data_IF_352114379998
#
_entry.id   IF_352114379998
#
_cell.length_a   1.000
_cell.length_b   1.000
_cell.length_c   1.000
_cell.angle_alpha   90.00
_cell.angle_beta   90.00
_cell.angle_gamma   90.00
#
_symmetry.space_group_name_H-M   'P 1'
#
loop_
_entity.id
_entity.type
_entity.pdbx_description
1 polymer ?
#
# COMPACT_ATOMS: atom_id res chain seq x y z
N UNK A 1 -8.06 -15.42 -8.86
CA UNK A 1 -9.14 -14.87 -8.25
C UNK A 1 -9.99 -13.59 -8.37
N UNK A 2 -9.15 -12.40 -8.65
CA UNK A 2 -9.81 -11.61 -9.08
C UNK A 2 -8.90 -9.90 -10.13
N UNK A 3 -9.03 -10.54 -11.43
CA UNK A 3 -8.70 -9.38 -12.36
C UNK A 3 -8.41 -8.17 -12.09
N UNK A 4 -9.26 -7.58 -11.46
CA UNK A 4 -9.02 -5.91 -10.92
C UNK A 4 -7.44 -5.81 -10.37
N UNK A 5 -7.50 -6.94 -9.36
CA UNK A 5 -5.42 -6.64 -8.57
C UNK A 5 -4.92 -6.96 -9.65
N UNK A 6 -4.63 -7.71 -10.18
CA UNK A 6 -3.71 -7.95 -11.42
C UNK A 6 -3.75 -6.07 -12.10
N UNK A 7 -5.05 -5.90 -12.40
CA UNK A 7 -4.98 -4.36 -13.49
C UNK A 7 -4.64 -3.29 -12.70
N UNK A 8 -5.04 -3.20 -11.71
CA UNK A 8 -5.16 -1.57 -10.41
C UNK A 8 -3.97 -1.83 -9.57
N UNK A 9 -3.41 -2.78 -8.91
CA UNK A 9 -2.25 -3.20 -8.29
C UNK A 9 -1.20 -3.96 -8.21
N UNK A 10 -1.06 -4.76 -9.58
CA UNK A 10 -0.58 -6.19 -10.09
C UNK A 10 0.17 -7.42 -9.01
N UNK A 11 1.55 -7.15 -8.82
CA UNK A 11 1.99 -7.63 -7.78
C UNK A 11 2.11 -7.15 -6.47
N UNK A 12 1.88 -7.62 -5.42
CA UNK A 12 1.64 -7.16 -3.87
C UNK A 12 2.89 -7.81 -3.27
N UNK A 13 3.87 -7.73 -2.91
CA UNK A 13 5.34 -8.23 -2.18
C UNK A 13 4.66 -8.48 -0.59
N UNK A 14 5.39 -9.45 -0.34
CA UNK A 14 5.05 -9.15 1.27
C UNK A 14 6.52 -8.61 2.06
N UNK A 15 7.08 -7.21 2.36
CA UNK A 15 8.25 -6.96 3.10
C UNK A 15 9.24 -7.81 4.10
N UNK A 16 9.99 -7.79 4.66
CA UNK A 16 10.59 -8.04 6.03
C UNK A 16 10.11 -7.54 6.71
N UNK A 17 10.08 -8.06 8.11
CA UNK A 17 9.79 -7.29 9.38
C UNK A 17 10.99 -6.56 9.56
N UNK A 18 10.99 -5.40 10.04
CA UNK A 18 11.52 -4.52 10.63
C UNK A 18 10.56 -3.71 12.00
N UNK A 19 11.83 -3.10 12.71
CA UNK A 19 10.63 -2.14 13.66
C UNK A 19 10.33 -1.05 13.48
N UNK A 20 9.28 -0.41 14.09
CA UNK A 20 8.74 1.30 13.08
C UNK A 20 9.43 1.94 13.58
N UNK A 21 9.89 2.69 12.98
CA UNK A 21 10.42 3.92 13.48
C UNK A 21 11.90 3.89 13.69
N UNK A 22 12.34 2.95 12.56
CA UNK A 22 14.25 2.75 12.77
C UNK A 22 14.40 2.57 11.39
N UNK A 23 15.85 2.53 11.33
CA UNK A 23 16.56 2.91 10.19
C UNK A 23 16.29 1.69 9.30
N UNK A 24 16.03 0.42 9.77
CA UNK A 24 15.91 -0.64 9.24
C UNK A 24 14.73 -0.88 8.58
N UNK A 25 13.44 -0.01 9.10
CA UNK A 25 12.17 -0.06 8.19
C UNK A 25 12.24 0.93 7.31
N UNK A 26 12.92 1.50 6.91
CA UNK A 26 13.40 1.89 5.78
C UNK A 26 14.41 1.08 4.62
N UNK A 27 15.03 0.51 4.63
CA UNK A 27 15.88 -0.25 4.17
C UNK A 27 15.26 -1.07 3.75
N UNK A 28 14.41 -1.87 4.45
CA UNK A 28 13.51 -3.01 4.14
C UNK A 28 12.25 -2.92 3.00
N UNK A 29 11.46 -1.44 3.70
CA UNK A 29 10.52 -0.82 2.48
C UNK A 29 11.18 -0.54 0.81
N UNK A 30 12.06 0.26 0.55
CA UNK A 30 12.99 0.58 -0.12
C UNK A 30 12.60 -0.24 -1.45
N UNK A 31 12.90 -1.23 -1.61
CA UNK A 31 12.74 -1.74 -2.90
C UNK A 31 11.68 -2.00 -3.00
N UNK A 32 10.67 -2.19 -2.17
CA UNK A 32 8.91 -2.34 -2.49
C UNK A 32 8.62 -0.99 -3.16
N UNK A 33 9.10 -0.21 -2.25
CA UNK A 33 8.41 1.53 -2.71
C UNK A 33 8.84 1.83 -4.43
N UNK A 34 9.91 1.52 -4.92
CA UNK A 34 10.88 1.42 -6.54
C UNK A 34 9.58 0.81 -7.17
N UNK A 35 9.24 -0.62 -6.83
CA UNK A 35 8.80 -1.64 -7.86
C UNK A 35 7.14 -1.98 -8.00
N UNK A 36 6.80 -1.10 -6.95
CA UNK A 36 5.10 -2.05 -6.57
C UNK A 36 4.54 -0.75 -6.35
N UNK A 37 2.81 -0.83 -6.73
CA UNK A 37 2.25 0.22 -5.78
C UNK A 37 1.64 0.11 -4.82
N UNK A 38 1.35 -1.46 -4.34
CA UNK A 38 0.94 -1.53 -3.21
C UNK A 38 1.73 -2.78 -2.87
N UNK A 39 2.13 -2.62 -1.65
CA UNK A 39 2.74 -4.04 -1.02
C UNK A 39 2.50 -4.16 0.63
N UNK A 40 2.32 -5.49 0.90
CA UNK A 40 2.03 -5.79 2.85
C UNK A 40 3.68 -5.66 3.90
N UNK A 41 3.67 -5.30 5.07
CA UNK A 41 4.53 -4.99 5.97
C UNK A 41 4.41 -6.60 6.43
N UNK A 42 4.97 -7.08 7.07
CA UNK A 42 4.54 -8.09 8.02
C UNK A 42 4.83 -7.52 9.43
N UNK A 43 3.90 -7.97 9.94
CA UNK A 43 3.00 -7.57 11.24
C UNK A 43 2.87 -6.53 11.29
N UNK A 44 2.74 -5.68 10.23
CA UNK A 44 2.06 -4.19 10.74
C UNK A 44 0.55 -3.93 9.66
N UNK A 45 0.69 -4.64 8.46
CA UNK A 45 -0.18 -3.97 7.88
C UNK A 45 0.06 -3.77 6.10
N UNK A 46 -0.85 -2.67 5.30
CA UNK A 46 0.09 -2.67 3.84
C UNK A 46 0.00 -0.87 3.44
N UNK A 47 0.81 -1.07 2.88
CA UNK A 47 1.07 0.57 2.10
C UNK A 47 0.51 0.46 0.43
N UNK A 48 -0.12 1.51 0.43
CA UNK A 48 -0.25 2.00 -1.21
C UNK A 48 0.32 3.17 -1.55
N UNK A 49 0.82 3.22 -2.70
CA UNK A 49 1.25 4.36 -3.58
C UNK A 49 -0.05 5.13 -4.48
N UNK A 50 0.05 6.23 -4.85
CA UNK A 50 -0.43 6.66 -6.51
C UNK A 50 -0.03 8.15 -6.16
N UNK A 51 -0.31 8.42 -7.83
CA UNK A 51 -0.22 9.76 -8.12
C UNK A 51 -1.29 10.93 -7.18
N UNK A 52 -2.28 10.64 -6.81
CA UNK A 52 -2.50 10.98 -6.11
C UNK A 52 -3.24 10.57 -4.44
N UNK A 53 -3.75 11.19 -3.58
CA UNK A 53 -4.52 10.58 -2.80
C UNK A 53 -5.68 9.50 -2.64
N UNK A 54 -6.24 9.88 -3.55
CA UNK A 54 -7.29 9.18 -3.90
C UNK A 54 -7.04 7.71 -4.80
N UNK A 55 -5.87 8.03 -5.10
CA UNK A 55 -5.63 6.93 -6.41
C UNK A 55 -5.11 5.84 -5.29
N UNK A 56 -4.20 6.45 -4.44
CA UNK A 56 -3.53 5.41 -3.46
C UNK A 56 -4.60 4.93 -2.60
N UNK A 57 -5.49 5.59 -1.84
CA UNK A 57 -6.85 4.98 -1.57
C UNK A 57 -7.67 3.96 -2.20
N UNK A 58 -8.05 4.60 -3.24
CA UNK A 58 -8.76 3.50 -4.33
C UNK A 58 -8.08 2.20 -4.35
N UNK A 59 -6.35 2.36 -4.67
CA UNK A 59 -5.79 1.12 -3.95
C UNK A 59 -5.61 0.14 -2.81
N UNK A 60 -5.98 0.92 -1.73
CA UNK A 60 -6.03 0.44 -0.46
C UNK A 60 -7.26 -0.21 -0.48
N UNK A 61 -8.22 0.21 -0.85
CA UNK A 61 -10.17 -0.60 -0.68
C UNK A 61 -10.01 -1.50 -1.89
N UNK A 62 -9.08 -1.35 -2.33
CA UNK A 62 -9.16 -3.06 -3.79
C UNK A 62 -8.01 -3.73 -2.95
N UNK A 63 -7.01 -3.82 -2.29
CA UNK A 63 -6.30 -4.72 -1.82
C UNK A 63 -6.65 -5.29 -0.45
N UNK A 64 -7.48 -4.29 0.47
CA UNK A 64 -8.38 -4.40 1.32
C UNK A 64 -9.33 -5.69 1.01
N UNK A 65 -9.83 -5.27 0.17
CA UNK A 65 -11.49 -5.79 -0.59
C UNK A 65 -10.49 -7.52 -1.04
N UNK A 66 -9.75 -7.37 -1.69
CA UNK A 66 -8.96 -8.68 -2.01
C UNK A 66 -8.63 -9.54 -0.86
N UNK A 67 -7.65 -8.81 0.30
CA UNK A 67 -7.96 -9.96 1.82
C UNK A 67 -9.17 -10.31 2.29
N UNK A 68 -10.10 -9.06 2.24
CA UNK A 68 -10.70 -9.91 2.92
C UNK A 68 -11.53 -11.64 2.15
N UNK A 69 -12.03 -11.05 0.32
CA UNK A 69 -11.94 -12.50 -0.55
C UNK A 69 -11.00 -13.63 -0.07
N UNK A 70 -9.85 -13.20 -0.39
CA UNK A 70 -8.73 -14.71 -0.09
C UNK A 70 -9.02 -14.78 1.14
N UNK A 71 -9.13 -14.39 2.17
CA UNK A 71 -9.29 -15.24 3.95
C UNK A 71 -10.58 -15.68 3.45
N UNK A 72 -11.89 -15.01 2.96
CA UNK A 72 -13.09 -15.96 3.01
C UNK A 72 -12.48 -17.08 2.24
N UNK A 73 -12.11 -17.21 0.99
CA UNK A 73 -12.05 -18.08 0.55
C UNK A 73 -10.63 -19.33 0.58
N UNK A 74 -9.97 -18.95 1.24
CA UNK A 74 -8.97 -19.93 2.08
C UNK A 74 -10.01 -20.66 2.88
N UNK A 75 -11.01 -19.91 4.11
CA UNK A 75 -11.54 -20.73 5.15
C UNK A 75 -12.23 -21.73 4.64
N UNK A 76 -12.81 -21.47 2.98
CA UNK A 76 -14.04 -22.19 2.27
C UNK A 76 -13.08 -23.64 1.70
N UNK A 77 -12.11 -23.73 1.59
CA UNK A 77 -11.09 -24.65 0.99
C UNK A 77 -9.96 -23.98 -0.12
N UNK A 78 -10.60 -22.82 -0.25
CA UNK A 78 -8.77 -22.45 -1.34
C UNK A 78 -9.83 -21.66 -2.30
N UNK A 79 -8.94 -21.15 -2.95
CA UNK A 79 -9.25 -20.06 -4.22
C UNK A 79 -8.58 -20.24 -5.39
N UNK A 80 -9.56 -20.56 -6.73
CA UNK A 80 -9.13 -20.85 -8.26
C UNK A 80 -8.12 -19.84 -8.26
N UNK A 81 -6.42 -19.87 -8.57
CA UNK A 81 -5.58 -18.84 -9.28
C UNK A 81 -6.21 -18.77 -10.71
N UNK A 82 -5.60 -17.07 -11.00
CA UNK A 82 -5.72 -17.05 -12.24
C UNK A 82 -4.58 -17.97 -13.28
N UNK A 83 -5.04 -18.01 -14.65
CA UNK A 83 -3.33 -19.15 -15.07
C UNK A 83 -2.84 -17.97 -15.93
N UNK A 84 -1.38 -18.64 -15.79
CA UNK A 84 -0.47 -17.60 -16.23
C UNK A 84 -0.64 -16.79 -17.70
N UNK A 85 -1.52 -17.25 -18.52
CA UNK A 85 -1.66 -16.69 -19.74
C UNK A 85 -2.85 -15.30 -19.28
N UNK A 86 -3.56 -16.05 -18.41
CA UNK A 86 -4.53 -14.67 -18.06
C UNK A 86 -4.16 -13.57 -17.51
N UNK A 87 -3.17 -14.03 -16.99
CA UNK A 87 -1.74 -13.16 -16.00
C UNK A 87 -1.41 -11.95 -17.05
N UNK A 88 -1.11 -12.68 -17.71
CA UNK A 88 -0.09 -11.93 -18.94
C UNK A 88 -1.23 -10.89 -19.57
N UNK A 89 -2.11 -11.24 -19.86
CA UNK A 89 -3.53 -10.23 -20.64
C UNK A 89 -3.28 -9.39 -19.93
N UNK A 90 -4.12 -9.35 -18.70
CA UNK A 90 -4.39 -8.31 -17.59
C UNK A 90 -2.94 -7.45 -17.16
N UNK A 91 -1.85 -7.73 -17.29
CA UNK A 91 -0.84 -6.83 -17.44
C UNK A 91 -0.44 -5.78 -18.52
N UNK A 92 -0.89 -6.76 -19.87
CA UNK A 92 -0.81 -5.85 -20.75
C UNK A 92 -2.10 -4.84 -20.83
N UNK A 93 -2.96 -5.14 -20.45
CA UNK A 93 -4.53 -3.93 -20.07
C UNK A 93 -3.91 -3.25 -19.28
N UNK A 94 -2.99 -3.73 -17.97
CA UNK A 94 -2.50 -2.42 -16.68
C UNK A 94 -1.75 -2.01 -17.52
N UNK A 95 -0.86 -1.89 -18.14
CA UNK A 95 0.46 -1.28 -19.34
C UNK A 95 -0.32 0.10 -19.91
N UNK A 96 -1.47 -0.12 -20.05
CA UNK A 96 -2.21 0.98 -21.30
C UNK A 96 -3.05 1.57 -20.08
N UNK A 97 -3.81 1.05 -19.30
CA UNK A 97 -4.68 1.78 -18.26
C UNK A 97 -4.40 2.61 -16.94
N UNK A 98 -3.01 1.72 -16.55
CA UNK A 98 -2.08 2.07 -15.23
C UNK A 98 -1.01 2.39 -15.37
N UNK A 99 -0.53 2.86 -16.15
CA UNK A 99 1.37 2.49 -16.10
C UNK A 99 1.79 3.29 -15.07
N UNK A 100 2.87 2.82 -14.33
CA UNK A 100 3.63 3.13 -13.19
C UNK A 100 3.99 4.28 -14.22
N UNK A 101 4.39 5.63 -13.46
CA UNK A 101 5.37 6.54 -13.82
C UNK A 101 6.90 5.93 -13.49
N UNK A 102 7.35 6.07 -15.13
CA UNK A 102 8.67 6.09 -15.04
C UNK A 102 9.84 5.90 -14.41
N UNK A 103 9.41 7.43 -13.80
CA UNK A 103 10.72 8.12 -12.53
C UNK A 103 11.01 7.37 -11.11
N UNK A 104 10.25 6.41 -10.54
CA UNK A 104 11.01 5.99 -9.85
C UNK A 104 12.49 4.77 -10.24
N UNK A 105 13.48 5.61 -11.24
CA UNK A 105 14.10 5.58 -11.29
C UNK A 105 15.54 5.62 -9.89
N UNK A 106 16.09 4.78 -9.73
CA UNK A 106 16.97 4.53 -8.24
C UNK A 106 17.93 5.44 -8.55
N UNK A 107 18.62 6.02 -9.14
CA UNK A 107 19.34 7.23 -9.57
C UNK A 107 18.82 8.37 -9.80
N UNK A 108 17.96 8.27 -9.72
CA UNK A 108 17.05 10.03 -10.59
C UNK A 108 17.03 10.80 -9.59
N UNK A 109 17.42 12.07 -9.53
CA UNK A 109 17.67 13.25 -8.39
C UNK A 109 16.15 13.06 -8.34
N UNK A 110 15.77 14.02 -7.09
CA UNK A 110 14.46 14.05 -6.62
C UNK A 110 13.96 15.23 -7.45
N UNK A 111 13.14 15.12 -8.54
CA UNK A 111 13.04 16.23 -9.42
C UNK A 111 12.64 17.56 -9.10
N UNK A 112 13.30 18.66 -9.65
CA UNK A 112 12.95 19.78 -9.31
C UNK A 112 11.83 20.44 -9.75
N UNK A 113 10.79 19.96 -9.60
CA UNK A 113 9.50 20.31 -10.38
C UNK A 113 8.52 20.24 -10.06
N UNK A 114 8.35 19.47 -8.66
CA UNK A 114 7.29 18.89 -7.93
C UNK A 114 6.25 21.06 -7.24
N UNK A 115 5.17 20.92 -7.98
CA UNK A 115 4.33 22.22 -7.52
C UNK A 115 4.33 21.98 -5.95
N UNK A 116 4.44 23.30 -5.31
CA UNK A 116 4.30 23.57 -3.92
C UNK A 116 3.01 22.44 -3.50
N UNK A 117 3.65 21.59 -2.42
CA UNK A 117 2.79 21.25 -1.48
C UNK A 117 1.88 22.17 -0.93
N UNK A 118 0.43 21.60 -1.66
CA UNK A 118 -0.29 22.26 -1.33
C UNK A 118 -0.17 22.73 0.64
N UNK A 119 -0.33 23.44 0.68
CA UNK A 119 -0.33 23.23 2.56
C UNK A 119 -1.16 22.15 3.18
N UNK A 120 -0.54 21.54 3.58
CA UNK A 120 -1.23 20.78 4.95
C UNK A 120 -2.11 21.72 5.63
N UNK A 121 -3.47 21.21 4.73
CA UNK A 121 -4.16 21.69 6.16
C UNK A 121 -3.25 21.75 7.37
N UNK A 122 -3.86 23.15 8.28
CA UNK A 122 -2.65 23.47 9.23
C UNK A 122 -3.74 22.90 10.54
N UNK A 123 -3.03 21.31 10.50
CA UNK A 123 -2.87 20.49 11.80
C UNK A 123 -1.87 20.65 12.62
N UNK A 124 -2.21 21.29 13.94
CA UNK A 124 -1.65 21.63 14.86
C UNK A 124 -1.01 19.99 15.10
N UNK A 125 0.78 19.75 15.85
CA UNK A 125 1.30 18.52 16.60
C UNK A 125 0.72 18.06 17.92
N UNK A 126 -0.65 19.03 18.32
CA UNK A 126 -1.61 18.66 19.18
C UNK A 126 -2.41 18.12 19.04
N UNK A 127 -3.24 18.98 17.92
CA UNK A 127 -3.99 17.92 17.23
C UNK A 127 -3.52 16.01 16.46
N UNK A 128 -2.14 16.21 16.43
CA UNK A 128 -2.12 14.99 15.92
C UNK A 128 -1.63 13.96 17.28
N UNK A 129 -1.19 14.54 17.88
CA UNK A 129 -0.59 13.93 19.57
C UNK A 129 -2.03 13.16 20.48
N UNK A 130 -2.84 14.28 19.81
CA UNK A 130 -4.22 14.05 20.60
C UNK A 130 -5.09 12.80 19.90
N UNK A 131 -5.02 12.93 18.49
CA UNK A 131 -5.35 12.23 17.58
C UNK A 131 -5.53 10.60 17.98
N UNK A 132 -3.85 10.74 17.81
CA UNK A 132 -3.07 9.32 18.29
C UNK A 132 -3.42 8.88 19.21
N UNK A 133 -2.98 9.33 20.24
CA UNK A 133 -3.67 9.73 21.32
C UNK A 133 -4.95 8.94 22.06
N UNK A 134 -6.03 9.20 21.63
CA UNK A 134 -7.33 9.31 21.61
C UNK A 134 -7.65 7.81 20.72
N UNK A 135 -7.61 7.20 19.93
CA UNK A 135 -7.15 6.24 18.96
C UNK A 135 -6.00 4.99 19.59
N UNK A 136 -5.31 5.01 20.12
CA UNK A 136 -4.53 4.05 20.53
C UNK A 136 -5.35 3.70 22.15
N UNK A 137 -5.85 4.47 22.67
CA UNK A 137 -6.67 4.47 23.94
C UNK A 137 -7.68 3.50 23.47
N UNK A 138 -8.42 3.99 23.03
CA UNK A 138 -9.43 3.24 22.15
C UNK A 138 -9.24 1.72 21.56
N UNK A 139 -7.87 1.57 20.97
CA UNK A 139 -7.68 0.47 20.63
C UNK A 139 -7.15 -0.65 21.85
N UNK A 140 -6.50 0.08 22.56
CA UNK A 140 -5.91 -0.61 24.19
C UNK A 140 -6.62 -0.62 24.80
N UNK A 141 -8.34 -0.51 24.68
CA UNK A 141 -9.66 -0.35 25.74
C UNK A 141 -9.07 -1.22 26.77
N UNK A 142 -9.09 -1.13 28.09
CA UNK A 142 -9.59 -1.87 29.58
C UNK A 142 -8.26 -2.83 29.80
N UNK A 143 -7.22 -2.31 30.50
CA UNK A 143 -6.20 -2.53 31.34
C UNK A 143 -5.48 -1.83 32.25
N UNK A 144 -6.97 -1.46 32.98
CA UNK A 144 -6.68 -0.73 34.03
C UNK A 144 -7.76 -1.00 34.92
N UNK A 145 -7.77 -1.46 36.27
CA UNK A 145 -8.63 -1.65 36.83
C UNK A 145 -9.01 -1.01 38.06
#
# INVERSE_FOLDING_TARGET
LMPEVAVNLGAVPLTPYATPGTPALEEAILPAVRNYDAFLLANHGAVTMGNTVDQALERMETLEHFAKITLVTHLLGGATALGPSDVQSLEAIRARVNPRPVNCDPAAPISPGLPPRGKASDISEAQITETVTRVVRQILGDTES
#
